data_IF_252175671964
#
_entry.id   IF_252175671964
#
_cell.length_a   1.000
_cell.length_b   1.000
_cell.length_c   1.000
_cell.angle_alpha   90.00
_cell.angle_beta   90.00
_cell.angle_gamma   90.00
#
_symmetry.space_group_name_H-M   'P 1'
#
loop_
_entity.id
_entity.type
_entity.pdbx_description
1 polymer ?
#
# COMPACT_ATOMS: atom_id res chain seq x y z
N UNK A 1 18.09 -11.75 21.23
CA UNK A 1 17.31 -13.17 20.04
C UNK A 1 17.78 -13.33 19.01
N UNK A 2 18.21 -14.78 19.14
CA UNK A 2 18.56 -15.69 18.28
C UNK A 2 17.59 -15.46 16.51
N UNK A 3 17.88 -15.23 15.79
CA UNK A 3 17.47 -15.30 14.41
C UNK A 3 17.30 -16.71 13.94
N UNK A 4 16.22 -17.35 14.27
CA UNK A 4 16.28 -18.93 13.80
C UNK A 4 15.92 -18.35 12.45
N UNK A 5 17.21 -19.35 11.45
CA UNK A 5 17.25 -19.26 9.69
C UNK A 5 16.13 -19.67 9.65
N UNK A 6 15.02 -19.65 8.45
CA UNK A 6 14.25 -20.38 8.31
C UNK A 6 14.33 -21.72 8.19
N UNK A 7 14.14 -22.80 8.78
CA UNK A 7 14.33 -24.28 8.33
C UNK A 7 13.73 -24.46 6.97
N UNK A 8 14.25 -24.98 5.84
CA UNK A 8 13.48 -25.60 4.71
C UNK A 8 12.50 -26.37 4.69
N UNK A 9 12.69 -26.68 6.08
CA UNK A 9 11.06 -27.90 6.40
C UNK A 9 10.01 -27.04 6.57
N UNK A 10 10.09 -25.85 6.87
CA UNK A 10 8.81 -25.16 7.33
C UNK A 10 8.42 -24.60 6.00
N UNK A 11 8.91 -24.53 4.99
CA UNK A 11 8.46 -24.43 4.24
C UNK A 11 7.87 -25.36 3.12
N UNK A 12 7.98 -26.83 3.30
CA UNK A 12 7.16 -28.04 2.82
C UNK A 12 6.36 -28.06 2.84
N UNK A 13 5.05 -27.79 3.72
CA UNK A 13 3.38 -27.69 3.86
C UNK A 13 3.23 -26.38 2.83
N UNK A 14 3.67 -25.41 2.62
CA UNK A 14 3.03 -24.32 1.84
C UNK A 14 3.50 -24.75 0.34
N UNK A 15 4.66 -25.15 0.11
CA UNK A 15 5.06 -25.58 -1.58
C UNK A 15 3.86 -27.00 -2.04
N UNK A 16 3.85 -27.49 -1.11
CA UNK A 16 2.87 -29.00 -0.62
C UNK A 16 1.53 -28.19 -1.16
N UNK A 17 0.86 -27.82 -0.28
CA UNK A 17 -0.55 -26.70 -0.39
C UNK A 17 -0.67 -25.95 -1.89
N UNK A 18 0.54 -25.36 -2.27
CA UNK A 18 0.55 -25.08 -3.68
C UNK A 18 0.36 -26.09 -4.97
N UNK A 19 1.06 -27.06 -4.86
CA UNK A 19 0.96 -28.13 -5.58
C UNK A 19 -0.88 -28.71 -5.55
N UNK A 20 -0.62 -28.80 -4.08
CA UNK A 20 -2.25 -29.83 -4.37
C UNK A 20 -3.33 -28.87 -5.06
N UNK A 21 -3.29 -27.56 -5.15
CA UNK A 21 -4.11 -26.23 -5.55
C UNK A 21 -4.16 -26.44 -7.31
N UNK A 22 -2.41 -26.72 -7.44
CA UNK A 22 -2.57 -26.76 -9.08
C UNK A 22 -2.76 -27.41 -9.62
N UNK A 23 -2.94 -29.02 -8.92
CA UNK A 23 -3.52 -30.33 -9.44
C UNK A 23 -4.85 -30.59 -9.57
N UNK A 24 -5.02 -29.93 -8.27
CA UNK A 24 -7.02 -29.68 -8.04
C UNK A 24 -7.32 -28.97 -9.40
N UNK A 25 -6.99 -27.79 -9.74
CA UNK A 25 -7.00 -27.06 -10.66
C UNK A 25 -7.39 -27.52 -12.13
N UNK A 26 -5.91 -28.41 -12.58
CA UNK A 26 -5.78 -29.69 -13.50
C UNK A 26 -6.49 -30.32 -13.74
N UNK A 27 -7.31 -31.16 -12.70
CA UNK A 27 -7.82 -32.52 -12.60
C UNK A 27 -9.73 -31.91 -12.85
N UNK A 28 -9.88 -30.45 -12.34
CA UNK A 28 -11.54 -29.64 -12.83
C UNK A 28 -11.19 -29.35 -14.27
N UNK A 29 -10.03 -29.33 -14.95
CA UNK A 29 -9.72 -29.13 -15.79
C UNK A 29 -10.20 -29.83 -17.36
N UNK A 30 -9.76 -31.13 -16.71
CA UNK A 30 -9.72 -32.54 -17.07
C UNK A 30 -11.39 -32.90 -16.96
N UNK A 31 -11.67 -32.31 -16.18
CA UNK A 31 -12.89 -33.49 -16.01
C UNK A 31 -14.11 -32.78 -16.96
N UNK A 32 -13.75 -31.95 -17.57
CA UNK A 32 -14.74 -31.02 -18.87
C UNK A 32 -16.05 -30.60 -18.20
N UNK A 33 -16.16 -30.23 -16.84
CA UNK A 33 -17.28 -29.46 -15.51
C UNK A 33 -17.03 -27.79 -15.68
N UNK A 34 -15.71 -27.56 -16.07
CA UNK A 34 -15.87 -26.57 -16.65
C UNK A 34 -15.22 -25.66 -18.23
N UNK A 35 -16.07 -25.29 -18.85
CA UNK A 35 -15.67 -24.89 -20.28
C UNK A 35 -14.52 -24.18 -20.26
N UNK A 36 -13.69 -24.65 -21.16
CA UNK A 36 -12.12 -23.83 -21.03
C UNK A 36 -12.10 -22.70 -21.32
N UNK A 37 -12.97 -21.71 -21.68
CA UNK A 37 -13.05 -20.14 -21.86
C UNK A 37 -13.34 -19.38 -20.47
N UNK A 38 -14.05 -20.41 -19.47
CA UNK A 38 -14.06 -19.86 -18.10
C UNK A 38 -12.60 -19.84 -17.28
N UNK A 39 -12.23 -21.38 -17.00
CA UNK A 39 -11.20 -21.83 -16.57
C UNK A 39 -9.89 -22.32 -17.41
N UNK A 40 -9.31 -21.93 -18.04
CA UNK A 40 -8.17 -22.30 -19.14
C UNK A 40 -7.53 -23.32 -18.38
N UNK A 41 -6.71 -24.31 -19.17
CA UNK A 41 -5.76 -24.95 -17.93
C UNK A 41 -4.38 -24.64 -17.47
N UNK A 42 -3.93 -25.23 -16.53
CA UNK A 42 -2.29 -24.41 -16.01
C UNK A 42 -1.61 -24.69 -16.99
N UNK A 43 -1.61 -25.33 -18.41
CA UNK A 43 -0.58 -25.27 -19.13
C UNK A 43 -1.03 -24.44 -20.33
N UNK A 44 -2.09 -24.51 -20.38
CA UNK A 44 -2.46 -23.22 -21.22
C UNK A 44 -2.17 -21.41 -21.30
N UNK A 45 -2.36 -21.78 -19.99
CA UNK A 45 -2.25 -20.58 -19.16
C UNK A 45 -0.56 -19.89 -19.33
N UNK A 46 0.28 -20.85 -19.11
CA UNK A 46 1.64 -21.21 -18.98
C UNK A 46 2.21 -21.09 -20.71
N UNK A 47 1.55 -21.65 -21.32
CA UNK A 47 1.67 -21.10 -23.16
C UNK A 47 1.22 -19.56 -23.28
N UNK A 48 -0.15 -19.72 -22.84
CA UNK A 48 -0.27 -17.64 -22.93
C UNK A 48 1.01 -16.75 -22.17
N UNK A 49 1.04 -17.22 -20.89
CA UNK A 49 2.37 -16.43 -20.23
C UNK A 49 3.55 -16.05 -21.22
N UNK A 50 4.09 -17.14 -21.77
CA UNK A 50 5.31 -17.32 -22.43
C UNK A 50 5.18 -16.40 -23.91
N UNK A 51 3.85 -16.84 -24.54
CA UNK A 51 3.54 -16.04 -26.38
C UNK A 51 2.88 -14.84 -25.79
N UNK A 52 2.76 -14.29 -24.64
CA UNK A 52 2.55 -12.70 -24.46
C UNK A 52 3.23 -12.06 -23.74
N UNK A 53 4.54 -12.57 -23.03
CA UNK A 53 5.89 -11.95 -22.49
C UNK A 53 6.20 -10.59 -22.73
N UNK A 54 6.21 -10.65 -24.20
CA UNK A 54 6.88 -8.81 -24.30
C UNK A 54 5.88 -7.94 -24.05
N UNK A 55 4.45 -8.37 -24.37
CA UNK A 55 3.20 -7.37 -24.15
C UNK A 55 2.86 -7.29 -22.99
N UNK A 56 3.20 -8.34 -22.07
CA UNK A 56 2.85 -8.39 -20.42
C UNK A 56 4.04 -7.46 -19.92
N UNK A 57 5.41 -7.37 -20.38
CA UNK A 57 6.45 -7.12 -20.21
C UNK A 57 6.26 -5.18 -20.48
N UNK A 58 6.09 -4.85 -21.42
CA UNK A 58 5.44 -3.18 -22.05
C UNK A 58 4.14 -2.76 -21.20
N UNK A 59 3.38 -3.49 -21.13
CA UNK A 59 2.30 -3.13 -19.75
C UNK A 59 2.62 -2.95 -18.24
N UNK A 60 3.49 -3.88 -17.79
CA UNK A 60 3.81 -4.00 -16.55
C UNK A 60 4.88 -2.81 -16.37
N UNK A 61 5.42 -2.30 -17.06
CA UNK A 61 6.59 -1.15 -17.23
C UNK A 61 5.13 -0.03 -17.18
N UNK A 62 4.54 0.29 -17.65
CA UNK A 62 3.80 1.38 -17.62
C UNK A 62 2.79 1.16 -16.07
N UNK A 63 2.46 0.09 -15.55
CA UNK A 63 2.13 -0.06 -14.28
C UNK A 63 2.84 0.26 -13.46
N UNK A 64 3.76 0.00 -13.50
CA UNK A 64 5.49 0.25 -12.46
C UNK A 64 5.62 1.49 -12.03
N UNK A 65 5.59 2.57 -13.21
CA UNK A 65 5.92 3.72 -13.37
C UNK A 65 4.50 4.82 -13.02
N UNK A 66 3.06 4.00 -13.26
CA UNK A 66 1.96 4.70 -12.44
C UNK A 66 2.01 4.47 -11.20
N UNK A 67 2.25 3.10 -10.57
CA UNK A 67 2.53 2.75 -9.43
C UNK A 67 3.33 4.11 -8.32
N UNK A 68 4.74 4.17 -8.96
CA UNK A 68 5.76 5.05 -8.81
C UNK A 68 5.53 5.92 -8.46
N UNK A 69 5.07 7.00 -9.69
CA UNK A 69 4.78 8.28 -9.48
C UNK A 69 3.44 8.30 -8.67
N UNK A 70 2.78 7.66 -8.09
CA UNK A 70 1.06 7.86 -7.54
C UNK A 70 1.06 7.71 -6.22
N UNK A 71 2.75 6.27 -5.71
CA UNK A 71 3.64 6.46 -4.48
C UNK A 71 3.96 7.22 -3.76
N UNK A 72 5.00 7.96 -5.05
CA UNK A 72 6.08 9.02 -4.42
C UNK A 72 5.06 10.41 -3.84
N UNK A 73 4.15 10.52 -4.90
CA UNK A 73 3.48 11.47 -4.88
C UNK A 73 2.57 11.56 -3.27
N UNK A 74 1.92 10.40 -3.17
CA UNK A 74 0.74 9.99 -2.04
C UNK A 74 1.62 9.98 -0.56
N UNK A 75 2.77 9.64 -0.60
CA UNK A 75 4.05 10.00 0.06
C UNK A 75 4.07 11.17 0.72
N UNK A 76 4.75 12.06 -0.52
CA UNK A 76 4.92 13.51 -0.24
C UNK A 76 4.03 14.28 0.14
N UNK A 77 2.28 14.34 0.11
CA UNK A 77 1.07 14.23 0.76
C UNK A 77 0.79 13.79 1.70
N UNK A 78 1.14 12.47 2.07
CA UNK A 78 0.78 11.79 3.33
C UNK A 78 2.12 12.96 4.68
N UNK A 79 2.93 12.88 4.11
CA UNK A 79 4.30 13.59 5.08
C UNK A 79 3.73 14.85 5.20
N UNK A 80 3.35 15.98 4.38
CA UNK A 80 2.73 17.19 4.57
C UNK A 80 1.72 17.33 5.68
N UNK A 81 0.26 16.52 5.08
CA UNK A 81 -0.59 16.66 6.25
C UNK A 81 -0.63 16.22 7.32
N UNK A 82 0.27 14.97 7.53
CA UNK A 82 0.10 14.54 8.77
C UNK A 82 1.17 15.71 9.71
N UNK A 83 2.25 15.83 9.11
CA UNK A 83 3.04 17.02 9.58
C UNK A 83 2.09 18.64 10.03
N UNK A 84 1.13 18.91 9.20
CA UNK A 84 0.68 19.73 9.64
C UNK A 84 -0.43 19.57 10.77
N UNK A 85 -1.54 18.61 10.29
CA UNK A 85 -2.34 17.72 11.97
C UNK A 85 -1.56 17.65 12.60
N UNK A 86 -0.71 17.00 12.91
CA UNK A 86 0.37 17.42 14.04
C UNK A 86 0.75 18.61 14.55
N UNK A 87 1.14 19.87 14.19
CA UNK A 87 1.61 21.21 14.49
C UNK A 87 0.05 21.57 15.17
N UNK A 88 -1.00 21.75 13.82
CA UNK A 88 -2.12 22.33 13.92
C UNK A 88 -3.49 21.74 14.62
N UNK A 89 -3.92 21.46 15.68
CA UNK A 89 -4.99 20.95 16.46
C UNK A 89 -6.14 21.02 15.77
N UNK A 90 -6.51 22.45 15.48
CA UNK A 90 -7.73 22.61 14.27
C UNK A 90 -7.61 21.90 13.11
N UNK A 91 -6.24 21.70 12.57
CA UNK A 91 -6.25 20.93 10.97
C UNK A 91 -6.52 19.17 11.42
N UNK A 92 -5.89 19.07 12.33
CA UNK A 92 -6.01 17.40 13.01
C UNK A 92 -7.79 17.24 13.32
N UNK A 93 -8.21 18.24 14.00
CA UNK A 93 -9.97 18.15 14.35
C UNK A 93 -10.75 18.01 12.95
N UNK A 94 -10.29 18.95 11.95
CA UNK A 94 -10.66 18.75 10.73
C UNK A 94 -10.84 17.90 9.58
N UNK A 95 -9.62 17.23 9.29
CA UNK A 95 -9.19 16.56 8.72
C UNK A 95 -9.41 15.27 9.20
N UNK A 96 -9.06 14.94 10.17
CA UNK A 96 -9.09 13.67 10.86
C UNK A 96 -10.21 12.72 10.00
N UNK A 97 -11.14 13.30 10.52
CA UNK A 97 -12.66 12.58 10.19
C UNK A 97 -12.86 12.13 8.49
N UNK A 98 -12.34 13.65 7.81
CA UNK A 98 -12.40 13.29 6.46
C UNK A 98 -11.80 12.27 6.18
N UNK A 99 -10.13 11.84 6.84
CA UNK A 99 -9.41 10.94 6.26
C UNK A 99 -10.22 9.82 6.48
N UNK A 100 -10.74 9.43 8.03
CA UNK A 100 -11.48 8.40 8.05
C UNK A 100 -12.60 7.80 6.98
N UNK A 101 -13.47 9.20 6.70
CA UNK A 101 -14.61 8.65 6.17
C UNK A 101 -14.41 8.18 4.09
N UNK A 102 -13.07 8.92 3.79
CA UNK A 102 -12.65 8.50 2.31
C UNK A 102 -11.87 7.17 2.42
N UNK A 103 -11.69 6.61 3.55
CA UNK A 103 -11.56 4.85 3.55
C UNK A 103 -12.67 3.82 3.35
N UNK A 104 -14.10 4.38 3.47
CA UNK A 104 -15.05 3.86 3.34
C UNK A 104 -15.48 3.63 1.78
N UNK A 105 -14.92 4.28 0.82
CA UNK A 105 -15.11 4.59 0.01
C UNK A 105 -14.63 3.64 -0.79
N UNK A 106 -15.17 2.48 -1.75
CA UNK A 106 -14.52 1.85 -2.53
C UNK A 106 -13.93 2.35 -3.82
N UNK A 107 -12.30 2.05 -3.79
CA UNK A 107 -11.58 2.71 -5.02
C UNK A 107 -11.96 2.49 -6.53
N UNK A 108 -12.81 1.27 -6.33
CA UNK A 108 -13.20 0.67 -7.90
C UNK A 108 -14.17 1.42 -8.07
N UNK A 109 -15.09 2.28 -7.15
CA UNK A 109 -15.86 3.48 -8.02
C UNK A 109 -15.39 4.73 -8.01
N UNK A 110 -14.21 5.21 -7.41
CA UNK A 110 -13.83 6.26 -7.75
C UNK A 110 -12.62 6.35 -9.11
N UNK A 111 -12.69 5.26 -9.61
CA UNK A 111 -11.83 5.16 -10.73
C UNK A 111 -12.72 5.67 -11.93
N UNK A 112 -13.78 4.98 -12.62
CA UNK A 112 -14.40 5.79 -13.21
C UNK A 112 -14.90 7.38 -13.53
N UNK A 113 -14.74 7.60 -12.17
CA UNK A 113 -14.84 9.78 -11.83
C UNK A 113 -13.92 10.11 -12.37
N UNK A 114 -12.67 9.56 -12.06
CA UNK A 114 -11.60 10.06 -12.73
C UNK A 114 -11.21 10.20 -13.86
N UNK A 115 -11.93 8.91 -14.55
CA UNK A 115 -11.68 8.67 -15.91
C UNK A 115 -12.57 9.62 -16.64
N UNK A 116 -13.53 9.98 -15.71
CA UNK A 116 -14.82 11.01 -16.66
C UNK A 116 -13.92 12.49 -16.60
N UNK A 117 -13.13 13.11 -15.62
CA UNK A 117 -12.38 14.40 -15.17
C UNK A 117 -11.33 14.64 -15.64
N UNK A 118 -10.21 13.38 -15.67
CA UNK A 118 -9.17 13.45 -16.75
C UNK A 118 -8.68 13.32 -18.08
N UNK A 119 -9.73 12.34 -18.83
CA UNK A 119 -9.92 11.72 -19.37
C UNK A 119 -8.79 10.34 -19.19
N UNK A 120 -8.50 9.63 -20.76
CA UNK A 120 -7.81 8.44 -20.60
C UNK A 120 -6.49 8.82 -20.63
N UNK A 121 -5.69 8.08 -19.86
CA UNK A 121 -4.10 7.62 -20.22
C UNK A 121 -3.89 7.46 -18.81
N UNK A 122 -2.59 7.92 -18.11
CA UNK A 122 -1.77 7.67 -16.99
C UNK A 122 -2.20 8.59 -15.82
N UNK A 123 -2.79 9.80 -16.60
CA UNK A 123 -3.19 11.15 -15.04
C UNK A 123 -4.28 10.54 -14.45
N UNK A 124 -5.40 9.63 -14.47
CA UNK A 124 -6.37 9.42 -13.24
C UNK A 124 -5.85 7.97 -12.90
N UNK A 125 -4.99 7.40 -13.47
CA UNK A 125 -4.61 5.84 -12.74
C UNK A 125 -3.16 6.72 -11.58
N UNK A 126 -2.38 7.46 -11.80
CA UNK A 126 -2.32 8.51 -10.46
C UNK A 126 -2.37 8.74 -9.96
N UNK A 127 -3.55 9.45 -10.09
CA UNK A 127 -4.09 10.17 -9.04
C UNK A 127 -5.37 9.26 -8.30
N UNK A 128 -5.87 7.64 -8.74
CA UNK A 128 -6.16 7.08 -7.93
C UNK A 128 -5.28 6.02 -6.95
N UNK A 129 -4.16 6.05 -7.49
CA UNK A 129 -2.50 5.40 -6.87
C UNK A 129 -2.59 6.31 -5.71
N UNK A 130 -2.27 7.63 -5.50
CA UNK A 130 -2.24 8.77 -4.75
C UNK A 130 -3.34 8.96 -3.72
N UNK A 131 -4.81 8.54 -3.83
CA UNK A 131 -5.38 8.55 -3.19
C UNK A 131 -5.56 7.31 -2.30
N UNK A 132 -5.27 5.82 -2.81
CA UNK A 132 -5.62 5.05 -2.12
C UNK A 132 -4.27 4.61 -1.18
N UNK A 133 -2.82 4.96 -1.21
CA UNK A 133 -1.41 5.33 -0.64
C UNK A 133 -1.78 6.49 -0.07
N UNK A 134 -2.23 7.40 -0.22
CA UNK A 134 -1.64 8.61 0.75
C UNK A 134 -2.68 8.17 2.18
N UNK A 135 -3.35 7.46 2.36
CA UNK A 135 -4.16 7.30 3.47
C UNK A 135 -3.77 6.79 3.93
N UNK A 136 -3.32 5.61 4.62
CA UNK A 136 -2.27 4.62 5.06
C UNK A 136 -0.67 4.84 5.39
N UNK A 137 -0.13 6.08 4.94
CA UNK A 137 0.94 6.47 5.60
C UNK A 137 0.25 7.77 5.95
N UNK A 138 -0.15 8.85 5.80
CA UNK A 138 -1.00 10.12 6.71
C UNK A 138 -1.42 9.16 7.96
N UNK A 139 -2.25 8.15 8.34
CA UNK A 139 -3.00 7.94 9.18
C UNK A 139 -1.31 7.25 10.40
N UNK A 140 -0.64 6.00 9.74
CA UNK A 140 0.51 5.82 9.76
C UNK A 140 0.86 6.49 11.15
N UNK A 141 1.73 7.54 10.10
CA UNK A 141 2.54 9.18 10.41
C UNK A 141 1.96 9.57 11.70
N UNK A 142 0.22 10.09 11.59
CA UNK A 142 0.08 10.63 12.57
C UNK A 142 -0.18 9.54 13.95
N UNK A 143 -0.16 8.48 13.97
CA UNK A 143 -0.46 7.46 14.76
C UNK A 143 1.16 7.38 15.46
N UNK A 144 2.14 7.45 14.95
CA UNK A 144 3.60 7.92 15.28
C UNK A 144 3.97 8.74 16.12
N UNK A 145 3.13 9.70 15.22
CA UNK A 145 3.44 11.28 15.88
C UNK A 145 2.74 11.53 17.64
N UNK A 146 1.63 10.68 17.70
CA UNK A 146 0.98 10.64 18.88
C UNK A 146 1.14 9.50 19.90
N UNK A 147 2.02 8.65 19.41
CA UNK A 147 2.55 7.66 20.07
C UNK A 147 3.61 7.77 21.15
N UNK A 148 4.31 8.85 21.06
CA UNK A 148 5.10 9.15 21.81
C UNK A 148 5.06 9.34 23.46
N UNK A 149 5.57 9.20 24.35
CA UNK A 149 5.06 9.38 25.68
C UNK A 149 5.16 10.49 25.52
N UNK A 150 4.17 11.21 27.00
CA UNK A 150 4.10 12.70 27.38
C UNK A 150 5.35 12.69 28.16
N UNK A 151 5.88 11.79 29.16
CA UNK A 151 6.88 12.46 30.31
C UNK A 151 7.92 12.36 29.29
N UNK A 152 8.43 11.79 28.42
CA UNK A 152 9.46 12.29 27.44
C UNK A 152 9.48 13.88 27.18
N UNK A 153 8.17 13.92 26.44
CA UNK A 153 7.91 15.17 25.85
C UNK A 153 7.76 16.50 26.86
N UNK A 154 7.45 16.21 28.27
CA UNK A 154 7.19 17.31 29.00
C UNK A 154 8.76 17.36 29.34
N UNK A 155 9.52 15.96 29.86
CA UNK A 155 11.05 16.51 30.25
C UNK A 155 11.78 17.22 28.92
N UNK A 156 11.38 17.46 27.85
CA UNK A 156 12.34 17.75 27.13
C UNK A 156 12.00 19.09 26.96
N UNK A 157 10.72 19.70 27.17
CA UNK A 157 9.91 21.32 27.60
C UNK A 157 10.68 21.56 28.74
N UNK A 158 11.19 20.62 29.82
CA UNK A 158 11.33 21.44 30.88
C UNK A 158 12.98 21.49 31.05
N UNK A 159 13.76 20.72 29.85
CA UNK A 159 15.08 20.86 29.25
C UNK A 159 15.16 22.38 28.30
N UNK A 160 13.76 23.16 28.11
CA UNK A 160 14.41 24.25 27.39
C UNK A 160 14.08 23.97 25.58
N UNK A 161 13.77 22.99 25.29
CA UNK A 161 13.39 22.45 24.03
C UNK A 161 12.04 23.24 23.33
N UNK A 162 12.71 23.28 22.16
CA UNK A 162 11.44 24.02 20.84
C UNK A 162 10.74 22.66 20.66
N UNK A 163 9.34 23.08 20.34
CA UNK A 163 8.93 22.26 19.36
C UNK A 163 9.40 22.17 18.33
N UNK A 164 9.97 22.46 17.62
CA UNK A 164 10.94 22.09 16.52
C UNK A 164 11.83 20.83 16.67
N UNK A 165 12.38 21.76 17.94
CA UNK A 165 13.77 20.22 18.69
C UNK A 165 12.78 19.18 19.04
N UNK A 166 11.80 19.18 19.82
CA UNK A 166 10.73 17.71 20.34
C UNK A 166 10.47 17.20 19.14
N UNK A 167 9.79 17.77 17.78
CA UNK A 167 9.34 17.21 16.68
C UNK A 167 10.68 16.08 16.25
N UNK A 168 11.59 17.13 15.42
CA UNK A 168 12.62 16.37 15.27
C UNK A 168 13.39 15.20 15.79
N UNK A 169 13.58 15.51 17.22
CA UNK A 169 14.15 14.91 17.79
C UNK A 169 13.62 13.61 18.63
N UNK A 170 12.12 13.68 18.63
CA UNK A 170 11.40 12.58 19.92
C UNK A 170 10.43 12.22 18.32
N UNK A 171 9.42 12.90 17.96
CA UNK A 171 8.26 12.59 17.52
C UNK A 171 8.34 11.75 16.04
N UNK A 172 9.54 12.21 15.33
CA UNK A 172 9.77 12.43 13.87
C UNK A 172 10.54 10.47 13.82
N UNK A 173 11.79 10.47 14.92
CA UNK A 173 12.23 9.22 15.08
C UNK A 173 11.13 7.82 15.28
N UNK A 174 9.92 8.50 16.55
CA UNK A 174 9.15 7.27 16.83
C UNK A 174 8.45 7.01 15.57
N UNK A 175 7.78 7.70 14.90
CA UNK A 175 7.04 7.67 13.82
C UNK A 175 7.48 7.18 12.67
N UNK A 176 8.91 6.60 11.88
CA UNK A 176 9.49 5.99 11.32
C UNK A 176 9.14 4.67 11.20
N UNK A 177 8.58 3.92 12.36
CA UNK A 177 8.18 2.41 12.24
C UNK A 177 6.80 2.31 11.99
N UNK A 178 5.82 3.34 12.12
CA UNK A 178 4.40 3.26 11.76
C UNK A 178 4.59 3.89 9.93
N UNK A 179 5.25 4.85 9.96
CA UNK A 179 5.60 5.67 8.88
C UNK A 179 5.98 3.82 7.38
N UNK A 180 7.00 3.45 8.10
CA UNK A 180 7.75 2.14 6.89
C UNK A 180 6.31 1.03 6.92
N UNK A 181 5.67 1.00 8.27
CA UNK A 181 4.32 0.07 8.20
C UNK A 181 3.18 0.31 7.38
N UNK A 182 2.99 1.59 7.28
CA UNK A 182 2.28 2.21 6.04
C UNK A 182 2.78 2.12 4.85
N UNK A 183 3.90 2.51 4.86
CA UNK A 183 4.41 2.43 3.51
C UNK A 183 4.50 1.07 2.75
N UNK A 184 4.54 0.00 3.47
CA UNK A 184 4.33 -1.46 3.11
C UNK A 184 3.17 -1.77 2.49
N UNK A 185 1.54 -1.22 2.92
CA UNK A 185 0.70 -1.24 2.28
C UNK A 185 0.40 -0.45 1.74
N UNK A 186 0.85 0.75 1.25
CA UNK A 186 0.37 1.57 0.15
C UNK A 186 1.10 1.07 -1.00
N UNK A 187 3.00 0.04 -1.29
CA UNK A 187 3.09 -0.16 -1.46
C UNK A 187 2.36 -1.64 -2.54
N UNK A 188 1.73 -1.86 -1.61
CA UNK A 188 0.88 -3.17 -2.50
C UNK A 188 -0.40 -2.64 -2.86
N UNK A 189 -0.53 -1.65 -2.30
CA UNK A 189 -2.25 -0.84 -2.75
C UNK A 189 -1.65 -0.07 -4.35
N UNK A 190 -0.96 0.41 -4.18
CA UNK A 190 -0.02 1.36 -5.27
C UNK A 190 -0.04 0.26 -6.95
N UNK A 191 -0.19 -1.12 -6.38
CA UNK A 191 -0.05 -1.87 -8.16
C UNK A 191 -1.33 -2.37 -8.10
N UNK A 192 -2.32 -2.42 -6.91
CA UNK A 192 -3.56 -2.56 -7.46
C UNK A 192 -4.30 -1.47 -8.02
N UNK A 193 -4.36 -0.46 -7.91
CA UNK A 193 -4.78 0.48 -8.03
C UNK A 193 -4.51 0.57 -9.32
#
# INVERSE_FOLDING_TARGET
MTKKLPNITSKIPAILTLCIIVIVWYLICLSGLVPSYMLPSPVDVAKALVINMPLILMHAKYTLLEAFFGLCIGVGLAFVIATLMERFLMIDRALYPLLIITQTIPTIAIAPVLVLWMGFGMAPKIALVVITTFFPIAVGLLDGYKSVDRDAVNLMRSMGASKVQIFRHLKFPAALNHFFSGLKISASYAVVG
#
